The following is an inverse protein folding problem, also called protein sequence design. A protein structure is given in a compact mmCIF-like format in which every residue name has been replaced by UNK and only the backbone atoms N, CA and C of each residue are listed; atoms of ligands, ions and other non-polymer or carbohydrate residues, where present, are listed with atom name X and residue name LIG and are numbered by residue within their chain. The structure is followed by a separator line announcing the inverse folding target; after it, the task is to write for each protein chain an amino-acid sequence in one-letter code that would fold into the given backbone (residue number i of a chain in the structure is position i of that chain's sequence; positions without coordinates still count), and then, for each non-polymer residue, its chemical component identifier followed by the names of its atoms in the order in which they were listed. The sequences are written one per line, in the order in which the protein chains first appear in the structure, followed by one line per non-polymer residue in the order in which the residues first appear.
data_IF_952515077964
#
_entry.id   IF_952515077964
#
_cell.length_a   1.000
_cell.length_b   1.000
_cell.length_c   1.000
_cell.angle_alpha   90.00
_cell.angle_beta   90.00
_cell.angle_gamma   90.00
#
_symmetry.space_group_name_H-M   'P 1'
#
loop_
_entity.id
_entity.type
_entity.pdbx_description
1 polymer ?
#
# COMPACT_ATOMS: atom_id res chain seq x y z
N UNK A 1 16.74 31.46 2.36
CA UNK A 1 16.04 29.99 3.15
C UNK A 1 16.39 28.85 1.55
N UNK A 2 16.64 28.04 1.83
CA UNK A 2 17.10 26.64 0.93
C UNK A 2 15.29 25.82 1.20
N UNK A 3 14.91 26.50 -0.05
CA UNK A 3 13.59 25.32 0.01
C UNK A 3 13.81 24.06 -0.48
N UNK A 4 13.70 22.62 0.32
CA UNK A 4 13.98 21.48 0.32
C UNK A 4 13.13 21.13 -0.56
N UNK A 5 13.90 21.17 -1.45
CA UNK A 5 13.80 20.50 -3.06
C UNK A 5 13.50 19.09 -2.75
N UNK A 6 12.86 18.75 -2.06
CA UNK A 6 12.24 17.37 -1.63
C UNK A 6 10.98 16.99 -2.82
N UNK A 7 11.96 16.58 -4.27
CA UNK A 7 11.25 15.73 -4.91
C UNK A 7 10.82 14.56 -4.76
N UNK A 8 9.05 14.45 -5.24
CA UNK A 8 8.39 13.81 -4.59
C UNK A 8 8.99 12.26 -5.21
N UNK A 9 8.93 11.49 -4.55
CA UNK A 9 9.55 9.80 -4.62
C UNK A 9 9.06 9.43 -5.97
N UNK A 10 9.39 9.13 -7.37
CA UNK A 10 8.92 8.80 -8.48
C UNK A 10 8.31 7.14 -7.83
N UNK A 11 7.35 6.66 -8.31
CA UNK A 11 6.40 5.53 -8.23
C UNK A 11 6.94 4.16 -9.17
N UNK A 12 8.31 3.66 -7.91
CA UNK A 12 8.83 2.33 -8.30
C UNK A 12 8.07 1.67 -9.61
N UNK A 13 8.39 1.75 -11.22
CA UNK A 13 8.09 0.56 -11.92
C UNK A 13 8.36 -0.87 -11.81
N UNK A 14 7.80 -2.24 -11.78
CA UNK A 14 8.35 -3.41 -11.58
C UNK A 14 8.64 -4.11 -12.95
N UNK A 15 10.09 -4.24 -13.23
CA UNK A 15 10.93 -5.05 -14.35
C UNK A 15 11.21 -6.35 -14.27
N UNK A 16 10.78 -6.90 -13.02
CA UNK A 16 10.66 -8.43 -12.87
C UNK A 16 11.89 -8.18 -11.61
N UNK A 17 12.57 -7.31 -11.24
CA UNK A 17 13.43 -7.86 -10.56
C UNK A 17 12.58 -7.44 -9.12
N UNK A 18 11.80 -8.17 -8.40
CA UNK A 18 11.98 -8.07 -6.96
C UNK A 18 12.29 -7.29 -5.98
N UNK A 19 13.33 -8.18 -5.44
CA UNK A 19 14.17 -7.53 -4.32
C UNK A 19 14.69 -5.96 -4.48
N UNK A 20 14.87 -5.90 -5.54
CA UNK A 20 15.12 -4.57 -6.19
C UNK A 20 13.88 -3.28 -5.94
N UNK A 21 13.12 -4.04 -6.45
CA UNK A 21 11.64 -3.29 -6.73
C UNK A 21 10.75 -3.14 -5.06
N UNK A 22 10.95 -3.92 -4.59
CA UNK A 22 10.41 -4.23 -2.97
C UNK A 22 11.03 -2.94 -2.23
N UNK A 23 12.49 -2.83 -2.18
CA UNK A 23 13.38 -1.89 -1.37
C UNK A 23 12.82 -0.27 -1.90
N UNK A 24 12.64 -0.36 -3.42
CA UNK A 24 12.20 1.39 -3.42
C UNK A 24 10.57 1.63 -2.87
N UNK A 25 9.73 0.08 -3.24
CA UNK A 25 8.10 0.57 -2.77
C UNK A 25 8.05 0.61 -1.38
N UNK A 26 9.41 0.18 -0.50
CA UNK A 26 9.28 0.18 1.13
C UNK A 26 9.64 1.83 1.70
N UNK A 27 10.51 2.24 0.37
CA UNK A 27 10.94 3.68 1.05
C UNK A 27 10.05 4.37 0.19
N UNK A 28 9.35 4.49 -1.23
CA UNK A 28 8.60 5.11 -0.93
C UNK A 28 7.07 4.95 -0.06
N UNK A 29 6.74 4.13 0.10
CA UNK A 29 5.45 4.22 1.18
C UNK A 29 5.89 4.92 2.56
N UNK A 30 7.65 4.67 3.05
CA UNK A 30 7.86 5.32 4.05
C UNK A 30 7.56 6.51 4.35
N UNK A 31 7.77 7.29 2.81
CA UNK A 31 7.84 8.83 2.98
C UNK A 31 6.53 9.37 2.78
N UNK A 32 5.27 8.43 2.51
CA UNK A 32 4.23 8.82 2.56
C UNK A 32 3.38 8.34 3.73
N UNK A 33 4.06 8.27 4.53
CA UNK A 33 3.43 7.66 5.93
C UNK A 33 2.70 6.53 5.87
N UNK A 34 2.84 5.63 4.79
CA UNK A 34 1.59 4.31 4.40
C UNK A 34 2.27 3.17 4.88
N UNK A 35 3.59 3.19 5.35
CA UNK A 35 4.51 1.51 5.38
C UNK A 35 3.77 0.95 6.88
N UNK A 36 3.39 1.81 7.53
CA UNK A 36 2.44 1.18 9.13
C UNK A 36 1.67 0.17 8.50
N UNK A 37 0.42 0.84 7.71
CA UNK A 37 -0.93 0.22 7.01
C UNK A 37 -0.07 -0.87 6.58
N UNK A 38 0.99 -0.84 5.40
CA UNK A 38 0.91 -2.01 4.61
C UNK A 38 1.63 -2.72 5.27
N UNK A 39 2.31 -2.66 6.59
CA UNK A 39 3.33 -3.99 7.10
C UNK A 39 2.46 -4.50 8.11
N UNK A 40 1.64 -3.91 9.02
CA UNK A 40 1.00 -4.64 9.98
C UNK A 40 -0.44 -4.56 10.00
N UNK A 41 -0.82 -4.25 8.58
CA UNK A 41 -2.32 -4.01 7.96
C UNK A 41 -3.22 -3.49 9.28
N UNK A 42 -4.33 -3.13 8.70
CA UNK A 42 -5.32 -2.73 9.50
C UNK A 42 -5.89 -3.73 10.62
N UNK A 43 -6.41 -3.08 11.85
CA UNK A 43 -6.65 -4.21 12.80
C UNK A 43 -8.41 -3.72 12.68
N UNK A 44 -9.19 -5.01 12.22
CA UNK A 44 -10.71 -4.67 12.29
C UNK A 44 -10.98 -4.92 13.11
N UNK A 45 -12.23 -4.04 13.88
CA UNK A 45 -12.58 -4.36 14.81
C UNK A 45 -13.69 -5.53 14.99
N UNK A 46 -13.61 -6.27 16.57
CA UNK A 46 -14.80 -7.52 16.36
C UNK A 46 -15.95 -7.43 15.93
N UNK A 47 -16.39 -8.63 15.43
CA UNK A 47 -17.83 -8.14 15.26
C UNK A 47 -19.03 -8.08 15.95
N UNK A 48 -19.67 -6.96 16.49
CA UNK A 48 -19.94 -6.93 17.88
C UNK A 48 -19.73 -5.82 18.80
N UNK A 49 -17.73 -5.25 18.30
CA UNK A 49 -17.70 -4.18 19.08
C UNK A 49 -18.26 -2.95 18.99
N UNK A 50 -18.61 -2.38 20.15
CA UNK A 50 -19.27 -0.54 20.23
C UNK A 50 -18.02 -0.26 20.20
N UNK A 51 -17.43 0.51 18.54
CA UNK A 51 -16.65 1.26 17.54
C UNK A 51 -16.62 2.82 18.76
N UNK A 52 -16.38 3.27 18.69
CA UNK A 52 -15.92 5.01 18.69
C UNK A 52 -16.28 5.81 17.93
N UNK A 53 -16.96 6.75 17.63
CA UNK A 53 -16.44 7.76 16.74
C UNK A 53 -14.70 7.78 16.16
N UNK A 54 -14.58 8.26 17.25
CA UNK A 54 -12.97 8.60 17.28
C UNK A 54 -12.08 7.18 16.99
N UNK A 55 -12.60 5.89 17.22
CA UNK A 55 -12.13 4.80 16.42
C UNK A 55 -12.11 4.76 15.09
N UNK A 56 -13.58 4.61 14.84
CA UNK A 56 -14.52 4.64 13.22
C UNK A 56 -13.61 5.57 12.58
N UNK A 57 -12.91 6.82 13.00
CA UNK A 57 -12.32 7.33 11.92
C UNK A 57 -10.94 7.24 11.92
N UNK A 58 -10.51 6.65 12.62
CA UNK A 58 -9.15 6.20 12.40
C UNK A 58 -9.02 5.13 11.76
N UNK A 59 -9.73 4.33 11.69
CA UNK A 59 -10.10 2.79 10.92
C UNK A 59 -10.14 3.42 9.53
N UNK A 60 -11.07 4.22 9.26
CA UNK A 60 -11.24 4.58 7.79
C UNK A 60 -10.02 5.48 7.85
N UNK A 61 -9.22 6.17 8.20
CA UNK A 61 -7.93 6.34 7.71
C UNK A 61 -7.01 5.50 7.33
N UNK A 62 -6.93 4.42 7.91
CA UNK A 62 -5.67 3.71 7.76
C UNK A 62 -6.61 3.15 6.61
N UNK A 63 -7.58 2.29 6.29
CA UNK A 63 -8.85 2.22 5.01
C UNK A 63 -8.31 2.92 3.68
N UNK A 64 -8.12 4.07 3.97
CA UNK A 64 -7.56 4.99 2.89
C UNK A 64 -6.80 4.99 2.52
N UNK A 65 -5.41 5.35 3.73
CA UNK A 65 -4.12 4.67 3.40
C UNK A 65 -3.64 3.37 2.56
N UNK A 66 -4.31 2.53 3.21
CA UNK A 66 -4.07 1.43 2.20
C UNK A 66 -4.70 0.95 1.13
N UNK A 67 -5.64 1.41 0.67
CA UNK A 67 -6.67 2.09 -0.72
C UNK A 67 -5.54 2.93 -1.40
N UNK A 68 -5.14 3.41 -0.93
CA UNK A 68 -3.97 4.59 -1.81
C UNK A 68 -2.66 3.79 -1.88
N UNK A 69 -2.12 3.22 -1.33
CA UNK A 69 -0.84 1.91 -1.09
C UNK A 69 -1.10 1.04 -2.69
N UNK A 70 -2.53 0.49 -2.31
CA UNK A 70 -2.91 -0.66 -3.75
C UNK A 70 -2.88 0.29 -4.74
N UNK A 71 -3.53 0.95 -5.01
CA UNK A 71 -3.48 1.80 -6.30
C UNK A 71 -2.43 2.11 -6.93
N UNK A 72 -1.35 2.64 -5.65
CA UNK A 72 -0.06 3.12 -6.59
C UNK A 72 0.35 1.22 -6.63
N UNK A 73 0.30 0.07 -6.37
CA UNK A 73 0.83 -1.01 -6.86
C UNK A 73 0.26 -1.16 -8.23
N UNK A 74 -1.04 -1.02 -8.17
CA UNK A 74 -1.82 -1.21 -9.40
C UNK A 74 -1.65 -0.37 -10.38
N UNK A 75 -0.67 1.07 -10.41
CA UNK A 75 -0.45 1.65 -11.40
C UNK A 75 0.74 1.77 -12.04
N UNK A 76 1.49 0.69 -10.92
CA UNK A 76 3.03 0.84 -11.81
C UNK A 76 3.18 -1.07 -12.16
N UNK A 77 2.55 -1.75 -11.61
CA UNK A 77 2.70 -3.34 -11.65
C UNK A 77 1.51 -3.34 -12.98
N UNK A 78 1.92 -4.14 -14.35
CA UNK A 78 1.65 -4.52 -15.45
C UNK A 78 0.30 -5.39 -14.50
N UNK A 79 -1.02 -5.46 -15.98
CA UNK A 79 -1.86 -6.43 -15.72
C UNK A 79 -1.73 -7.67 -15.80
N UNK A 80 -0.88 -8.15 -16.86
CA UNK A 80 -0.10 -9.28 -17.31
C UNK A 80 0.13 -10.52 -15.40
N UNK A 81 1.17 -9.04 -14.96
CA UNK A 81 1.82 -9.76 -13.58
C UNK A 81 0.96 -9.69 -12.90
N UNK A 82 0.23 -8.80 -12.59
CA UNK A 82 -1.21 -8.78 -11.89
C UNK A 82 -1.96 -10.00 -11.61
N UNK A 83 -2.76 -10.53 -12.92
CA UNK A 83 -2.76 -11.23 -13.47
C UNK A 83 -2.33 -12.87 -12.92
N UNK A 84 -1.16 -12.58 -12.96
CA UNK A 84 0.02 -14.30 -12.56
C UNK A 84 0.61 -13.96 -11.25
N UNK A 85 -0.26 -13.28 -10.33
CA UNK A 85 -0.24 -13.34 -8.75
C UNK A 85 -1.61 -13.70 -8.39
N UNK A 86 -2.36 -12.58 -9.29
CA UNK A 86 -4.11 -13.01 -8.83
C UNK A 86 -4.45 -14.52 -9.13
N UNK A 87 -3.59 -15.43 -10.13
CA UNK A 87 -3.89 -16.28 -10.94
C UNK A 87 -4.69 -17.43 -9.97
N UNK A 88 -5.91 -17.71 -10.90
CA UNK A 88 -7.24 -18.15 -10.44
C UNK A 88 -6.95 -19.64 -10.86
N UNK A 89 -5.42 -20.32 -11.10
CA UNK A 89 -5.16 -21.78 -10.79
C UNK A 89 -5.49 -22.31 -9.91
N UNK A 90 -6.31 -22.64 -8.74
CA UNK A 90 -6.71 -23.42 -8.78
C UNK A 90 -6.99 -24.84 -9.24
N UNK A 91 -6.01 -25.79 -9.29
CA UNK A 91 -5.99 -26.98 -9.83
C UNK A 91 -7.59 -27.98 -9.60
N UNK A 92 -8.80 -28.00 -10.58
CA UNK A 92 -9.80 -28.49 -10.23
C UNK A 92 -9.69 -30.04 -10.39
#
# INVERSE_FOLDING_TARGET
MASDNFVEPAIPCFNGHYDHWSMLMENFFRSKEYWQVVSEGITEPAAGTVVTDAQNTEIEGQRLKDSKAKNYIFQEIDRSILDNILCKDTPK
#
